data_IF_249980147256
#
_entry.id   IF_249980147256
#
_cell.length_a   1.000
_cell.length_b   1.000
_cell.length_c   1.000
_cell.angle_alpha   90.00
_cell.angle_beta   90.00
_cell.angle_gamma   90.00
#
_symmetry.space_group_name_H-M   'P 1'
#
loop_
_entity.id
_entity.type
_entity.pdbx_description
1 polymer ?
#
# COMPACT_ATOMS: atom_id res chain seq x y z
N UNK A 1 18.07 4.42 10.87
CA UNK A 1 17.82 2.74 10.87
C UNK A 1 17.63 2.33 12.63
N UNK A 2 16.57 1.55 12.56
CA UNK A 2 16.32 1.42 13.95
C UNK A 2 17.29 0.05 14.70
N UNK A 3 18.38 0.87 15.44
CA UNK A 3 19.71 -0.10 15.67
C UNK A 3 19.43 -0.76 16.94
N UNK A 4 18.37 -0.49 17.84
CA UNK A 4 17.96 -1.11 18.89
C UNK A 4 16.82 -1.72 19.36
N UNK A 5 15.98 -2.36 17.96
CA UNK A 5 15.20 -2.68 17.82
C UNK A 5 15.05 -4.32 16.80
N UNK A 6 14.35 -5.34 17.75
CA UNK A 6 14.58 -6.55 17.03
C UNK A 6 13.50 -6.11 15.13
N UNK A 7 14.23 -6.60 14.59
CA UNK A 7 13.65 -6.90 13.25
C UNK A 7 13.45 -8.03 12.56
N UNK A 8 12.22 -8.39 12.27
CA UNK A 8 12.08 -9.96 12.06
C UNK A 8 10.85 -9.86 10.56
N UNK A 9 11.72 -10.65 8.87
CA UNK A 9 10.73 -10.66 7.89
C UNK A 9 10.13 -11.98 7.95
N UNK A 10 8.69 -11.92 7.34
CA UNK A 10 8.37 -12.53 6.43
C UNK A 10 9.14 -14.30 6.68
N UNK A 11 10.29 -14.34 5.86
CA UNK A 11 10.90 -15.43 5.66
C UNK A 11 11.84 -15.82 6.72
N UNK A 12 11.68 -15.31 7.63
CA UNK A 12 12.54 -15.83 9.25
C UNK A 12 13.44 -15.51 9.46
N UNK A 13 14.32 -14.14 8.42
CA UNK A 13 15.58 -13.25 8.79
C UNK A 13 15.42 -12.44 9.66
N UNK A 14 16.25 -12.47 10.79
CA UNK A 14 16.55 -11.28 12.32
C UNK A 14 17.28 -10.41 12.24
N UNK A 15 17.19 -9.21 12.61
CA UNK A 15 18.05 -8.76 12.98
C UNK A 15 18.08 -8.54 14.14
N UNK A 16 18.79 -8.56 15.29
CA UNK A 16 18.39 -7.86 16.72
C UNK A 16 19.83 -7.11 17.00
N UNK A 17 19.98 -6.25 17.99
CA UNK A 17 21.16 -5.76 18.68
C UNK A 17 22.10 -6.63 19.63
N UNK A 18 23.15 -6.50 19.17
CA UNK A 18 24.14 -7.42 19.68
C UNK A 18 24.37 -7.27 21.20
N UNK A 19 23.91 -8.24 22.09
CA UNK A 19 24.10 -8.52 23.23
C UNK A 19 23.55 -7.19 24.13
N UNK A 20 22.10 -7.02 23.74
CA UNK A 20 21.12 -5.82 24.92
C UNK A 20 19.75 -6.45 24.33
N UNK A 21 18.73 -6.57 25.14
CA UNK A 21 17.83 -6.61 25.00
C UNK A 21 17.20 -5.35 23.96
N UNK A 22 16.04 -5.79 22.95
CA UNK A 22 15.58 -4.67 22.10
C UNK A 22 14.52 -3.85 22.79
N UNK A 23 14.49 -2.81 22.55
CA UNK A 23 13.64 -1.89 23.63
C UNK A 23 12.28 -1.78 22.53
N UNK A 24 12.41 -2.55 21.08
CA UNK A 24 10.92 -2.99 20.31
C UNK A 24 10.94 -3.84 19.59
N UNK A 25 9.72 -4.06 18.70
CA UNK A 25 9.91 -5.59 17.83
C UNK A 25 9.40 -4.87 16.54
N UNK A 26 9.65 -4.91 15.69
CA UNK A 26 9.25 -4.74 14.25
C UNK A 26 8.91 -5.98 13.50
N UNK A 27 7.94 -6.01 13.04
CA UNK A 27 8.08 -7.15 11.88
C UNK A 27 7.57 -6.80 10.38
N UNK A 28 8.13 -7.23 9.58
CA UNK A 28 7.81 -6.72 8.27
C UNK A 28 7.48 -7.89 7.86
N UNK A 29 6.02 -8.18 6.43
CA UNK A 29 5.42 -8.69 5.39
C UNK A 29 5.55 -8.12 4.36
N UNK A 30 5.70 -9.43 3.47
CA UNK A 30 5.72 -8.68 1.98
C UNK A 30 5.31 -9.90 1.22
N UNK A 31 4.37 -9.23 0.03
CA UNK A 31 4.33 -10.49 -0.99
C UNK A 31 4.38 -9.33 -2.83
N UNK A 32 5.44 -9.84 -3.32
CA UNK A 32 5.90 -9.17 -4.38
C UNK A 32 6.31 -7.74 -4.33
N UNK A 33 5.58 -6.58 -4.58
CA UNK A 33 6.17 -4.76 -4.75
C UNK A 33 5.46 -4.54 -3.72
N UNK A 34 4.51 -5.05 -2.50
CA UNK A 34 3.93 -4.72 -1.31
C UNK A 34 3.84 -5.07 -0.47
N UNK A 35 5.08 -4.24 1.12
CA UNK A 35 5.39 -4.90 1.99
C UNK A 35 4.79 -3.84 3.04
N UNK A 36 4.54 -4.45 4.16
CA UNK A 36 3.72 -3.78 5.34
C UNK A 36 4.69 -3.96 6.93
N UNK A 37 4.94 -2.89 7.46
CA UNK A 37 5.82 -2.89 8.20
C UNK A 37 5.11 -2.94 9.72
N UNK A 38 4.89 -3.20 10.55
CA UNK A 38 4.21 -3.27 11.97
C UNK A 38 5.05 -3.38 12.96
N UNK A 39 5.26 -2.53 13.92
CA UNK A 39 5.38 -2.03 15.52
C UNK A 39 4.84 -2.66 16.53
N UNK A 40 5.12 -4.32 16.24
CA UNK A 40 4.62 -5.54 17.10
C UNK A 40 4.22 -5.47 18.43
N UNK A 41 5.08 -4.42 18.93
CA UNK A 41 5.19 -4.00 20.48
C UNK A 41 3.97 -2.75 20.88
N UNK A 42 3.48 -2.06 20.09
CA UNK A 42 2.28 -1.33 19.75
C UNK A 42 1.02 -2.16 20.01
N UNK A 43 0.35 -1.35 21.02
CA UNK A 43 -1.14 -1.90 20.80
C UNK A 43 -1.59 -0.87 19.59
N UNK A 44 -2.33 -1.56 18.54
CA UNK A 44 -2.75 -0.70 17.36
C UNK A 44 -1.96 -0.39 16.48
N UNK A 45 -2.74 0.41 15.84
CA UNK A 45 -2.24 0.70 14.39
C UNK A 45 -1.37 2.48 14.63
N UNK A 46 0.24 2.72 14.41
CA UNK A 46 0.33 4.10 14.17
C UNK A 46 0.06 4.99 13.08
N UNK A 47 -0.06 6.13 13.37
CA UNK A 47 -0.64 7.14 12.72
C UNK A 47 0.40 8.02 12.14
N UNK A 48 0.54 8.76 10.94
CA UNK A 48 1.74 9.61 11.20
C UNK A 48 2.05 10.57 12.16
N UNK A 49 1.68 11.23 13.31
CA UNK A 49 2.25 11.85 13.99
C UNK A 49 2.44 11.21 14.87
N UNK A 50 2.30 9.99 15.73
CA UNK A 50 2.56 8.95 16.43
C UNK A 50 3.53 8.53 15.83
N UNK A 51 4.03 7.73 14.74
CA UNK A 51 5.27 7.45 14.10
C UNK A 51 6.47 8.70 14.16
N UNK A 52 5.94 9.69 13.61
CA UNK A 52 7.01 10.68 13.57
C UNK A 52 7.49 11.39 15.00
N UNK A 53 6.30 11.04 16.29
CA UNK A 53 7.10 11.23 17.22
C UNK A 53 8.16 10.04 17.93
N UNK A 54 7.83 9.11 17.68
CA UNK A 54 8.56 8.00 17.71
C UNK A 54 9.79 7.53 17.45
N UNK A 55 9.59 7.86 15.80
CA UNK A 55 10.66 7.21 15.20
C UNK A 55 10.67 8.60 13.80
N UNK A 56 11.19 9.49 14.14
CA UNK A 56 11.14 10.43 13.65
C UNK A 56 12.05 10.40 11.83
N UNK A 57 11.72 10.93 11.37
CA UNK A 57 12.26 10.61 9.54
C UNK A 57 12.62 9.75 8.82
N UNK A 58 11.56 8.25 9.84
CA UNK A 58 11.48 7.03 9.25
C UNK A 58 10.83 6.59 8.00
N UNK A 59 9.64 7.26 7.81
CA UNK A 59 9.20 7.04 6.70
C UNK A 59 10.05 7.90 5.68
N UNK A 60 10.33 8.94 5.87
CA UNK A 60 10.92 9.99 4.73
C UNK A 60 12.31 8.98 4.47
N UNK A 61 12.92 8.52 5.14
CA UNK A 61 14.30 7.34 4.96
C UNK A 61 14.18 6.73 3.90
N UNK A 62 12.22 5.64 4.40
CA UNK A 62 12.34 4.78 3.93
C UNK A 62 11.88 4.89 2.22
N UNK A 63 11.45 5.91 1.91
CA UNK A 63 10.95 6.56 1.03
C UNK A 63 12.27 7.07 0.24
N UNK A 64 12.97 7.12 0.92
CA UNK A 64 14.20 8.05 -0.03
C UNK A 64 15.22 6.48 -0.24
N UNK A 65 14.98 5.44 -0.30
CA UNK A 65 15.59 4.16 -0.74
C UNK A 65 14.79 3.79 -2.10
N UNK A 66 16.00 3.15 -2.85
CA UNK A 66 16.10 3.54 -3.98
C UNK A 66 15.45 2.48 -4.66
N UNK A 67 14.93 1.33 -4.14
CA UNK A 67 14.05 0.53 -4.13
C UNK A 67 12.81 0.30 -3.88
N UNK A 68 12.28 1.53 -2.90
CA UNK A 68 11.14 2.01 -2.91
C UNK A 68 10.71 3.14 -4.00
N UNK A 69 9.03 2.72 -3.85
CA UNK A 69 8.35 3.98 -4.58
C UNK A 69 7.35 4.82 -3.71
N UNK A 70 6.98 4.28 -3.20
CA UNK A 70 5.96 5.19 -2.04
C UNK A 70 5.20 4.13 -0.70
N UNK A 71 6.09 5.13 -0.21
CA UNK A 71 5.24 4.65 1.68
C UNK A 71 4.33 5.35 2.29
N UNK A 72 3.26 4.78 2.34
CA UNK A 72 2.12 5.13 3.18
C UNK A 72 1.68 4.93 4.47
N UNK A 73 1.37 5.83 4.91
CA UNK A 73 1.40 5.65 6.20
C UNK A 73 -0.05 6.35 6.76
N UNK A 74 -0.98 5.56 7.90
CA UNK A 74 -2.33 6.42 7.83
C UNK A 74 -2.07 7.63 8.73
N UNK A 75 -2.89 8.80 8.61
CA UNK A 75 -3.59 9.93 9.14
C UNK A 75 -5.01 9.73 9.36
N UNK A 76 -5.68 10.77 9.96
CA UNK A 76 -7.26 11.19 10.04
C UNK A 76 -7.62 11.45 9.10
N UNK A 77 -7.29 11.93 7.74
CA UNK A 77 -7.76 12.00 6.19
C UNK A 77 -7.31 10.94 4.92
N UNK A 78 -7.37 9.84 5.43
CA UNK A 78 -7.21 8.44 4.84
C UNK A 78 -5.75 8.18 4.83
N UNK A 79 -4.84 8.93 4.78
CA UNK A 79 -3.71 8.93 4.87
C UNK A 79 -2.40 9.98 4.04
N UNK A 80 -1.17 9.51 3.82
CA UNK A 80 -0.35 10.23 3.36
C UNK A 80 0.37 9.36 3.01
N UNK A 81 0.86 9.89 1.27
CA UNK A 81 2.13 9.41 0.47
C UNK A 81 3.19 10.35 0.58
N UNK A 82 4.16 8.86 1.08
CA UNK A 82 5.95 9.61 1.25
C UNK A 82 6.55 9.01 -0.19
N UNK A 83 7.69 9.80 -0.82
CA UNK A 83 8.35 9.37 -1.90
C UNK A 83 9.27 10.09 -1.45
N UNK A 84 10.44 9.76 -2.40
CA UNK A 84 11.88 10.84 -2.48
C UNK A 84 11.41 12.66 -2.61
N UNK A 85 10.32 12.95 -3.69
CA UNK A 85 10.04 13.65 -4.39
C UNK A 85 9.40 14.86 -2.97
N UNK A 86 8.84 13.99 -1.64
CA UNK A 86 7.82 14.70 -0.58
C UNK A 86 7.00 14.44 -0.12
N UNK A 87 6.29 14.53 0.50
CA UNK A 87 4.59 14.06 0.91
C UNK A 87 3.55 14.56 0.45
N UNK A 88 2.38 13.68 -0.01
CA UNK A 88 1.23 13.58 -0.48
C UNK A 88 -0.02 13.24 -0.03
N UNK A 89 -0.69 14.27 0.36
CA UNK A 89 -2.19 14.13 1.21
C UNK A 89 -2.81 12.89 0.60
N UNK A 90 -3.56 11.87 1.05
CA UNK A 90 -4.86 10.95 -0.07
C UNK A 90 -6.20 11.68 0.48
N UNK A 91 -6.25 13.15 1.37
CA UNK A 91 -7.42 13.66 1.81
C UNK A 91 -7.90 13.72 0.37
N UNK A 92 -9.53 14.04 0.65
CA UNK A 92 -10.89 14.08 -0.15
C UNK A 92 -11.21 15.64 -0.10
N UNK A 93 -11.06 16.47 -1.13
CA UNK A 93 -10.43 16.03 -2.72
C UNK A 93 -8.73 15.94 -2.57
N UNK A 94 -8.66 15.22 -3.71
CA UNK A 94 -6.85 15.23 -3.26
C UNK A 94 -6.79 16.51 -4.16
N UNK A 95 -5.40 16.54 -3.67
CA UNK A 95 -4.41 17.68 -4.10
C UNK A 95 -3.94 18.22 -4.88
N UNK A 96 -4.14 19.16 -5.92
CA UNK A 96 -3.20 18.31 -7.65
C UNK A 96 -1.87 18.12 -7.71
N UNK A 97 -1.30 18.66 -6.18
CA UNK A 97 0.56 17.50 -6.15
C UNK A 97 0.20 16.03 -5.71
N UNK A 98 -1.17 15.58 -5.45
CA UNK A 98 -1.33 13.94 -5.00
C UNK A 98 -1.59 13.48 -6.57
N UNK A 99 -2.56 14.30 -7.40
CA UNK A 99 -3.14 13.73 -8.59
C UNK A 99 -2.25 13.50 -9.35
N UNK A 100 -1.32 14.63 -9.72
CA UNK A 100 -0.25 14.71 -10.25
C UNK A 100 1.05 13.12 -10.26
N UNK A 101 1.28 13.20 -9.09
CA UNK A 101 1.58 11.52 -8.31
C UNK A 101 0.97 10.61 -8.72
N UNK A 102 -0.49 10.56 -8.90
CA UNK A 102 -0.70 9.10 -9.32
C UNK A 102 -0.86 8.82 -10.45
N UNK A 103 -1.11 9.94 -11.19
CA UNK A 103 -0.98 10.28 -12.48
C UNK A 103 0.15 9.21 -13.60
N UNK A 104 1.13 9.47 -12.71
CA UNK A 104 2.26 8.21 -13.07
C UNK A 104 2.08 6.73 -13.15
N UNK A 105 1.16 5.94 -12.52
CA UNK A 105 0.46 4.99 -11.94
C UNK A 105 -0.80 4.59 -12.73
N UNK A 106 -1.76 5.67 -12.52
CA UNK A 106 -2.87 4.72 -13.40
C UNK A 106 -3.80 6.28 -12.95
N UNK A 107 -5.51 6.12 -13.32
CA UNK A 107 -6.62 7.15 -12.80
C UNK A 107 -6.59 7.31 -11.11
N UNK A 108 -6.22 8.75 -10.97
CA UNK A 108 -6.08 8.98 -9.78
C UNK A 108 -7.06 9.18 -8.68
N UNK A 109 -8.10 9.16 -9.10
CA UNK A 109 -9.32 9.44 -7.88
C UNK A 109 -9.89 7.93 -7.60
N UNK A 110 -9.36 6.74 -8.76
CA UNK A 110 -9.32 5.43 -8.43
C UNK A 110 -8.44 4.74 -7.39
N UNK A 111 -7.47 5.12 -7.93
CA UNK A 111 -5.87 4.96 -6.95
C UNK A 111 -6.36 5.50 -5.68
N UNK A 112 -6.59 6.67 -5.54
CA UNK A 112 -6.74 6.84 -4.43
C UNK A 112 -7.81 6.67 -3.39
N UNK A 113 -8.80 5.63 -4.45
CA UNK A 113 -10.11 5.18 -3.43
C UNK A 113 -9.55 3.71 -2.81
N UNK A 114 -8.59 3.16 -3.85
CA UNK A 114 -8.55 2.08 -3.28
C UNK A 114 -6.70 2.04 -2.18
N UNK A 115 -6.21 3.20 -2.12
CA UNK A 115 -4.86 3.27 -1.03
C UNK A 115 -5.53 3.52 -0.03
N UNK A 116 -6.63 4.71 -0.01
CA UNK A 116 -7.59 5.10 1.28
C UNK A 116 -8.18 3.20 1.76
N UNK A 117 -8.81 2.82 1.26
CA UNK A 117 -9.30 1.25 1.18
C UNK A 117 -8.45 0.51 1.94
N UNK A 118 -7.48 0.21 1.55
CA UNK A 118 -6.47 -0.26 1.96
C UNK A 118 -5.76 0.35 3.12
N UNK A 119 -5.61 0.85 3.54
CA UNK A 119 -4.96 2.26 4.75
C UNK A 119 -6.24 2.39 6.00
N UNK A 120 -7.66 1.94 5.44
CA UNK A 120 -8.24 1.88 6.49
C UNK A 120 -8.36 0.60 7.17
N UNK A 121 -7.81 -0.10 6.69
CA UNK A 121 -7.95 -1.67 7.30
C UNK A 121 -7.32 -1.45 8.70
N UNK A 122 -7.89 -2.21 10.09
CA UNK A 122 -7.16 -2.38 11.37
C UNK A 122 -5.92 -2.67 11.15
N UNK A 123 -5.85 -4.06 10.08
CA UNK A 123 -4.36 -4.75 10.19
C UNK A 123 -3.26 -4.18 8.97
N UNK A 124 -4.18 -3.36 8.46
CA UNK A 124 -2.80 -2.39 7.32
C UNK A 124 -1.62 -2.74 8.26
N UNK A 125 -0.22 -2.17 7.80
CA UNK A 125 0.37 -1.85 8.24
C UNK A 125 1.31 -0.49 8.34
N UNK A 126 1.79 -0.35 9.88
CA UNK A 126 1.91 0.94 10.64
C UNK A 126 2.88 1.55 9.20
N UNK A 127 3.44 1.66 8.32
CA UNK A 127 4.16 1.68 7.38
C UNK A 127 3.44 0.79 6.03
N UNK A 128 2.82 1.39 4.87
CA UNK A 128 2.76 0.02 3.85
C UNK A 128 3.99 0.62 2.55
N UNK A 129 4.35 0.10 1.93
CA UNK A 129 5.49 0.25 1.14
C UNK A 129 4.96 -0.26 -0.03
N UNK A 130 5.66 0.17 -1.09
CA UNK A 130 5.21 0.06 -3.07
C UNK A 130 6.64 0.22 -3.14
N UNK A 131 7.16 -1.35 -3.53
CA UNK A 131 8.13 -0.86 -4.34
C UNK A 131 8.43 -0.20 -5.32
N UNK A 132 9.40 0.39 -6.38
CA UNK A 132 9.66 1.46 -7.17
C UNK A 132 9.05 1.14 -8.23
N UNK A 133 8.20 1.54 -9.54
CA UNK A 133 7.42 1.23 -10.49
C UNK A 133 7.49 2.31 -12.02
N UNK A 134 8.69 2.13 -12.83
CA UNK A 134 8.94 3.05 -13.63
C UNK A 134 7.71 3.11 -14.79
N UNK A 135 6.91 2.25 -14.80
CA UNK A 135 5.87 2.41 -16.07
C UNK A 135 5.94 0.89 -16.64
N UNK A 136 6.96 0.11 -16.54
CA UNK A 136 6.99 -1.17 -17.37
C UNK A 136 7.34 -1.93 -16.30
N UNK A 137 8.36 -1.92 -15.32
CA UNK A 137 8.64 -2.71 -14.28
C UNK A 137 8.91 -2.30 -13.11
N UNK A 138 8.50 -3.33 -11.98
CA UNK A 138 8.34 -2.84 -10.82
C UNK A 138 9.51 -3.83 -9.71
N UNK A 139 9.74 -3.10 -8.53
CA UNK A 139 10.40 -3.84 -7.75
C UNK A 139 10.21 -4.39 -6.94
N UNK A 140 10.37 -5.91 -6.42
CA UNK A 140 9.94 -6.96 -6.21
C UNK A 140 10.85 -6.75 -4.66
N UNK A 141 9.76 -7.07 -3.05
CA UNK A 141 10.87 -7.37 -2.34
C UNK A 141 10.93 -8.94 -2.11
N UNK A 142 10.42 -9.79 -3.03
CA UNK A 142 11.08 -11.13 -3.04
C UNK A 142 11.53 -11.52 -3.88
N UNK A 143 12.32 -12.33 -4.07
CA UNK A 143 13.03 -12.91 -5.34
C UNK A 143 12.29 -13.98 -6.07
N UNK A 144 11.21 -13.38 -7.11
CA UNK A 144 10.14 -13.62 -7.79
C UNK A 144 10.43 -13.20 -9.27
N UNK A 145 10.10 -14.25 -10.63
CA UNK A 145 10.39 -13.69 -11.74
C UNK A 145 9.30 -12.89 -12.08
N UNK A 146 7.36 -12.99 -11.55
CA UNK A 146 6.77 -12.50 -11.50
C UNK A 146 6.56 -10.93 -10.59
N UNK A 147 6.17 -9.82 -10.37
CA UNK A 147 5.58 -9.13 -9.35
C UNK A 147 4.14 -8.77 -9.46
N UNK A 148 3.48 -8.64 -8.25
CA UNK A 148 2.29 -7.96 -7.85
C UNK A 148 2.54 -7.06 -6.75
N UNK A 149 0.79 -6.67 -6.42
CA UNK A 149 1.22 -5.71 -5.14
C UNK A 149 1.95 -3.78 -5.63
N UNK A 150 2.41 -3.77 -7.15
CA UNK A 150 2.97 -2.66 -7.08
C UNK A 150 1.57 -1.98 -7.20
N UNK A 151 1.44 -0.45 -7.50
CA UNK A 151 0.65 0.35 -7.36
C UNK A 151 0.25 1.00 -8.80
N UNK A 152 0.73 0.23 -9.37
CA UNK A 152 0.58 0.60 -10.78
C UNK A 152 0.45 -0.80 -11.80
N UNK A 153 0.52 -0.20 -13.16
CA UNK A 153 0.64 -1.45 -14.58
C UNK A 153 -0.62 -2.53 -14.35
N UNK A 154 -0.41 -3.38 -15.43
CA UNK A 154 -1.44 -4.27 -15.83
C UNK A 154 -2.52 -4.82 -15.35
N UNK A 155 -2.05 -5.26 -14.16
CA UNK A 155 -2.73 -5.68 -13.05
C UNK A 155 -3.86 -4.84 -12.16
N UNK A 156 -3.92 -3.24 -12.78
CA UNK A 156 -4.58 -2.47 -12.56
C UNK A 156 -5.85 -2.43 -13.53
N UNK A 157 -5.87 -3.01 -14.78
CA UNK A 157 -6.88 -3.01 -16.14
C UNK A 157 -7.57 -4.59 -15.79
N UNK A 158 -8.17 -5.12 -14.74
CA UNK A 158 -9.19 -6.08 -14.96
C UNK A 158 -9.84 -6.36 -15.98
N UNK A 159 -10.37 -7.73 -16.97
CA UNK A 159 -11.38 -7.45 -18.01
C UNK A 159 -12.20 -8.70 -17.73
N UNK A 160 -13.35 -8.03 -17.86
CA UNK A 160 -15.06 -9.37 -18.02
C UNK A 160 -15.10 -10.00 -19.47
N UNK A 161 -15.13 -11.07 -19.33
CA UNK A 161 -15.98 -12.10 -20.78
C UNK A 161 -16.93 -12.52 -20.04
N UNK A 162 -17.89 -12.12 -20.79
CA UNK A 162 -19.53 -12.77 -20.32
C UNK A 162 -20.75 -12.13 -21.99
N UNK A 163 -20.94 -13.40 -21.73
CA UNK A 163 -22.12 -13.22 -22.62
C UNK A 163 -23.02 -12.06 -23.18
N UNK A 164 -23.27 -11.44 -24.18
CA UNK A 164 -23.71 -10.32 -24.64
C UNK A 164 -24.90 -9.59 -24.42
N UNK A 165 -25.95 -10.43 -24.33
CA UNK A 165 -27.33 -10.45 -23.72
C UNK A 165 -27.73 -10.63 -22.22
N UNK A 166 -26.46 -10.42 -21.21
CA UNK A 166 -26.45 -10.57 -20.03
C UNK A 166 -26.75 -8.66 -20.11
N UNK A 167 -25.93 -7.80 -20.69
CA UNK A 167 -25.89 -6.87 -20.65
C UNK A 167 -26.07 -5.78 -19.56
N UNK A 168 -24.02 -6.64 -18.63
CA UNK A 168 -23.90 -5.46 -17.90
C UNK A 168 -23.31 -4.66 -17.52
N UNK A 169 -23.67 -3.52 -16.86
CA UNK A 169 -23.01 -2.01 -16.53
C UNK A 169 -21.80 -2.43 -15.71
N UNK A 170 -21.25 -2.08 -16.05
CA UNK A 170 -19.75 -1.55 -15.42
C UNK A 170 -19.20 -0.54 -14.94
N UNK A 171 -19.80 0.69 -15.73
CA UNK A 171 -19.36 2.01 -15.62
C UNK A 171 -18.75 2.71 -14.04
N UNK A 172 -19.38 2.13 -12.76
CA UNK A 172 -18.64 2.68 -12.21
C UNK A 172 -18.38 1.47 -11.05
N UNK A 173 -17.96 -0.01 -11.55
CA UNK A 173 -17.28 -0.65 -11.02
C UNK A 173 -15.50 0.14 -10.95
N UNK A 174 -15.28 -0.83 -9.48
CA UNK A 174 -13.86 0.45 -8.92
C UNK A 174 -12.96 -0.39 -8.61
N UNK A 175 -13.79 -1.38 -7.92
CA UNK A 175 -13.02 -2.26 -7.02
C UNK A 175 -13.92 -3.62 -7.57
N UNK A 176 -13.41 -4.88 -7.00
CA UNK A 176 -13.82 -6.24 -7.40
C UNK A 176 -14.96 -6.43 -6.70
N UNK A 177 -15.47 -5.75 -5.38
CA UNK A 177 -16.61 -6.33 -4.62
C UNK A 177 -17.89 -5.24 -5.35
N UNK A 178 -17.55 -4.69 -6.68
CA UNK A 178 -18.33 -4.26 -6.85
C UNK A 178 -19.34 -5.12 -7.96
N UNK A 179 -18.58 -6.48 -8.44
CA UNK A 179 -19.18 -6.85 -9.13
C UNK A 179 -20.28 -7.99 -8.45
N UNK A 180 -20.29 -8.41 -6.96
CA UNK A 180 -20.99 -8.89 -6.20
C UNK A 180 -22.49 -8.29 -6.56
N UNK A 181 -23.16 -7.26 -6.56
CA UNK A 181 -24.79 -6.76 -6.44
C UNK A 181 -24.77 -6.74 -8.38
N UNK A 182 -23.61 -7.15 -9.23
CA UNK A 182 -24.43 -7.50 -10.51
C UNK A 182 -24.67 -8.63 -10.86
N UNK A 183 -23.79 -9.49 -10.09
CA UNK A 183 -23.87 -10.81 -10.48
C UNK A 183 -25.16 -11.35 -9.36
N UNK A 184 -25.42 -10.91 -8.35
CA UNK A 184 -26.48 -11.49 -7.90
C UNK A 184 -27.81 -10.81 -8.83
N UNK A 185 -27.88 -9.47 -9.55
CA UNK A 185 -28.89 -9.18 -10.01
C UNK A 185 -29.01 -9.86 -11.31
N UNK A 186 -28.07 -10.54 -11.65
CA UNK A 186 -28.04 -11.35 -13.27
C UNK A 186 -28.41 -12.71 -12.71
N UNK A 187 -28.19 -13.50 -11.78
CA UNK A 187 -28.50 -14.92 -11.18
C UNK A 187 -29.85 -14.49 -10.69
N UNK A 188 -30.31 -13.23 -10.23
CA UNK A 188 -32.08 -13.48 -9.87
C UNK A 188 -32.86 -12.97 -10.94
N UNK A 189 -32.58 -12.70 -12.37
CA UNK A 189 -33.45 -12.50 -13.68
C UNK A 189 -33.59 -13.37 -14.35
N UNK A 190 -33.30 -14.73 -13.73
CA UNK A 190 -33.57 -16.16 -13.80
C UNK A 190 -35.07 -16.55 -13.33
#
# INVERSE_FOLDING_TARGET
MLPDHAITEHRGLAFAPNGVVPAGRVEITYSGGLAHVYFAHVAGRLDAGALQSRYPGLAEHAADLAGVGIVMVKDRDGGSLLTRDGRFPLGTPLASQTTALLQRFDEPEVLAAQLRRLNSFERSGDLVIFGAYDGAKQVNFEDQVGGHGSVGGDQLHPFLLTKKEWGLDTTHVTNASDLYPILVALRDRK
#
